data_IF_409292508274
#
_entry.id   IF_409292508274
#
_cell.length_a   1.000
_cell.length_b   1.000
_cell.length_c   1.000
_cell.angle_alpha   90.00
_cell.angle_beta   90.00
_cell.angle_gamma   90.00
#
_symmetry.space_group_name_H-M   'P 1'
#
loop_
_entity.id
_entity.type
_entity.pdbx_description
1 polymer ?
#
# COMPACT_ATOMS: atom_id res chain seq x y z
N UNK A 1 -13.61 15.04 -14.36
CA UNK A 1 -13.67 14.40 -12.90
C UNK A 1 -14.83 15.28 -11.80
N UNK A 2 -15.44 15.22 -11.19
CA UNK A 2 -16.56 16.48 -10.49
C UNK A 2 -14.78 16.94 -9.14
N UNK A 3 -15.08 18.13 -8.28
CA UNK A 3 -14.61 18.94 -7.62
C UNK A 3 -14.57 17.36 -6.32
N UNK A 4 -15.58 17.02 -6.02
CA UNK A 4 -15.83 16.25 -4.98
C UNK A 4 -14.69 14.90 -4.83
N UNK A 5 -14.64 14.35 -5.80
CA UNK A 5 -13.79 13.63 -6.38
C UNK A 5 -12.25 13.32 -6.51
N UNK A 6 -11.99 14.73 -6.99
CA UNK A 6 -10.80 15.34 -6.71
C UNK A 6 -10.26 15.52 -5.43
N UNK A 7 -11.25 16.06 -4.43
CA UNK A 7 -11.13 16.05 -3.02
C UNK A 7 -10.50 14.88 -2.35
N UNK A 8 -11.11 13.97 -2.94
CA UNK A 8 -11.52 12.64 -2.20
C UNK A 8 -9.85 11.87 -2.46
N UNK A 9 -9.85 12.12 -3.47
CA UNK A 9 -8.63 11.35 -3.93
C UNK A 9 -7.31 11.99 -3.55
N UNK A 10 -7.53 12.94 -3.59
CA UNK A 10 -6.18 13.76 -2.83
C UNK A 10 -6.03 13.96 -1.30
N UNK A 11 -6.89 13.41 -0.78
CA UNK A 11 -7.10 12.84 0.59
C UNK A 11 -6.88 11.37 1.17
N UNK A 12 -7.13 10.32 -0.24
CA UNK A 12 -6.87 9.11 0.13
C UNK A 12 -5.11 9.07 -0.37
N UNK A 13 -5.32 10.21 -1.14
CA UNK A 13 -3.21 10.07 -1.66
C UNK A 13 -2.81 10.11 -0.47
N UNK A 14 -2.64 11.15 0.06
CA UNK A 14 -1.99 11.94 1.82
C UNK A 14 -2.25 10.93 2.75
N UNK A 15 -2.98 10.69 2.88
CA UNK A 15 -3.48 9.43 3.72
C UNK A 15 -2.31 8.23 2.92
N UNK A 16 -2.07 7.45 2.00
CA UNK A 16 -1.33 6.61 1.74
C UNK A 16 -0.20 6.78 2.01
N UNK A 17 0.11 7.71 1.54
CA UNK A 17 1.64 8.67 1.72
C UNK A 17 2.24 8.21 3.13
N UNK A 18 1.47 8.66 3.98
CA UNK A 18 1.60 8.97 4.81
C UNK A 18 1.85 7.42 5.92
N UNK A 19 0.73 6.40 5.38
CA UNK A 19 0.72 5.09 5.93
C UNK A 19 2.32 4.16 5.26
N UNK A 20 2.67 4.65 4.08
CA UNK A 20 4.04 4.47 3.21
C UNK A 20 5.24 4.73 4.21
N UNK A 21 5.17 5.51 4.44
CA UNK A 21 6.33 6.20 5.67
C UNK A 21 6.41 5.67 7.00
N UNK A 22 4.74 5.88 7.67
CA UNK A 22 5.00 5.09 8.86
C UNK A 22 5.41 3.90 8.65
N UNK A 23 5.12 3.11 7.93
CA UNK A 23 5.20 1.78 7.51
C UNK A 23 6.63 1.30 7.54
N UNK A 24 7.44 2.09 6.33
CA UNK A 24 8.85 2.51 6.36
C UNK A 24 9.49 2.85 7.78
N UNK A 25 9.28 3.26 8.72
CA UNK A 25 9.87 3.33 9.86
C UNK A 25 9.74 2.59 11.16
N UNK A 26 8.36 2.21 10.92
CA UNK A 26 7.75 0.95 11.96
C UNK A 26 8.46 -0.77 11.77
N UNK A 27 9.30 -0.22 11.05
CA UNK A 27 9.70 -2.29 10.43
C UNK A 27 8.87 -2.87 10.54
N UNK A 28 8.85 -3.91 11.27
CA UNK A 28 8.03 -5.59 11.15
C UNK A 28 6.93 -5.28 11.31
N UNK A 29 6.64 -3.98 12.12
CA UNK A 29 4.63 -3.78 12.55
C UNK A 29 4.00 -3.97 11.69
N UNK A 30 4.35 -3.39 10.68
CA UNK A 30 3.32 -3.55 9.16
C UNK A 30 2.95 -5.14 8.59
N UNK A 31 3.60 -5.68 8.84
CA UNK A 31 4.19 -6.99 7.64
C UNK A 31 2.78 -7.97 8.39
N UNK A 32 2.17 -8.09 9.59
CA UNK A 32 1.20 -9.02 10.31
C UNK A 32 -0.32 -8.18 8.94
N UNK A 33 -0.19 -6.93 8.78
CA UNK A 33 -1.43 -6.47 7.89
C UNK A 33 -1.46 -6.46 6.89
N UNK A 34 0.09 -6.85 6.19
CA UNK A 34 0.27 -6.68 4.51
C UNK A 34 -0.20 -8.50 4.47
N UNK A 35 0.21 -9.36 5.41
CA UNK A 35 -0.18 -10.75 5.37
C UNK A 35 -1.76 -10.80 5.55
N UNK A 36 -2.55 -10.16 6.47
CA UNK A 36 -3.43 -10.04 6.57
C UNK A 36 -4.41 -9.59 5.14
N UNK A 37 -4.00 -8.65 4.56
CA UNK A 37 -4.50 -7.72 3.24
C UNK A 37 -4.37 -9.14 1.91
N UNK A 38 -3.41 -10.51 2.62
CA UNK A 38 -3.35 -11.58 1.48
C UNK A 38 -3.66 -12.83 1.81
N UNK A 39 -5.13 -12.55 2.99
CA UNK A 39 -5.08 -13.63 3.29
C UNK A 39 -6.31 -14.49 2.57
N UNK A 40 -6.43 -15.39 1.90
CA UNK A 40 -7.29 -16.04 1.11
C UNK A 40 -6.96 -15.55 -0.12
N UNK A 41 -5.51 -15.11 -0.48
CA UNK A 41 -5.15 -15.06 -2.14
C UNK A 41 -4.28 -16.06 -2.37
N UNK A 42 -4.97 -17.16 -3.27
CA UNK A 42 -4.77 -18.38 -3.47
C UNK A 42 -3.14 -18.25 -4.62
N UNK A 43 -2.98 -17.17 -5.00
CA UNK A 43 -1.64 -17.36 -5.36
C UNK A 43 -0.04 -17.00 -4.26
N UNK A 44 -0.62 -16.13 -3.37
CA UNK A 44 0.33 -15.54 -2.38
C UNK A 44 0.43 -16.63 -1.18
N UNK A 45 -1.07 -17.48 -1.00
CA UNK A 45 -0.33 -18.79 0.02
C UNK A 45 0.16 -19.89 -0.87
N UNK A 46 -0.06 -19.97 -2.37
CA UNK A 46 0.72 -20.95 -3.04
C UNK A 46 2.49 -20.58 -2.89
N UNK A 47 2.73 -18.64 -2.86
CA UNK A 47 3.85 -18.68 -3.43
C UNK A 47 4.55 -18.86 -1.80
N UNK A 48 3.57 -18.45 -0.65
CA UNK A 48 4.34 -18.59 0.61
C UNK A 48 4.53 -19.78 1.27
N UNK A 49 3.66 -21.29 0.43
CA UNK A 49 4.19 -22.15 0.31
C UNK A 49 5.71 -22.64 -0.25
N UNK A 50 6.37 -21.85 -0.88
CA UNK A 50 7.27 -22.31 -1.73
C UNK A 50 8.44 -21.47 -1.15
N UNK A 51 8.15 -20.19 -0.54
CA UNK A 51 8.88 -19.07 0.11
C UNK A 51 8.23 -18.73 1.50
N UNK A 52 8.84 -19.20 2.22
CA UNK A 52 7.99 -18.62 3.51
C UNK A 52 7.96 -17.04 4.35
N UNK A 53 8.68 -16.77 3.56
CA UNK A 53 8.67 -14.66 3.43
C UNK A 53 7.89 -14.47 2.30
N UNK A 54 6.84 -13.83 2.06
CA UNK A 54 6.30 -12.96 1.15
C UNK A 54 7.30 -12.04 0.72
N UNK A 55 7.98 -12.14 -0.45
CA UNK A 55 9.02 -11.56 -0.86
C UNK A 55 8.73 -9.77 -1.19
N UNK A 56 7.57 -9.62 -1.57
CA UNK A 56 7.14 -8.46 -1.57
C UNK A 56 6.63 -7.28 -0.67
N UNK A 57 6.43 -8.06 0.86
CA UNK A 57 6.44 -7.48 1.72
C UNK A 57 6.96 -6.63 2.04
N UNK A 58 8.51 -6.67 1.97
CA UNK A 58 9.61 -5.28 2.44
C UNK A 58 9.40 -4.13 1.72
N UNK A 59 8.53 -4.14 -0.16
CA UNK A 59 8.04 -2.89 -0.53
C UNK A 59 6.91 -2.26 -0.33
N UNK A 60 6.39 -3.17 0.38
CA UNK A 60 4.50 -2.40 0.42
C UNK A 60 4.32 -0.86 1.11
N UNK A 61 5.52 -0.86 1.65
CA UNK A 61 6.29 1.11 2.52
C UNK A 61 6.03 1.92 0.93
N UNK A 62 6.81 1.21 -0.04
CA UNK A 62 6.80 1.93 -1.26
C UNK A 62 5.83 2.11 -2.27
N UNK A 63 5.15 0.86 -2.05
CA UNK A 63 4.32 0.72 -3.44
C UNK A 63 2.79 2.14 -2.58
N UNK A 64 2.65 1.79 -1.50
CA UNK A 64 1.43 3.29 -0.63
C UNK A 64 2.07 4.43 -1.47
N UNK A 65 3.14 4.64 -0.98
CA UNK A 65 3.86 6.02 -1.50
C UNK A 65 3.82 5.96 -2.31
N UNK A 66 4.08 4.98 -3.83
CA UNK A 66 3.82 5.79 -5.18
C UNK A 66 2.35 5.98 -5.20
N UNK A 67 1.45 5.24 -4.65
CA UNK A 67 -0.31 5.01 -5.08
C UNK A 67 -0.37 6.19 -4.88
N UNK A 68 -0.06 6.41 -3.35
CA UNK A 68 -0.98 7.69 -2.68
C UNK A 68 -0.18 8.98 -3.23
N UNK A 69 0.93 8.86 -3.95
CA UNK A 69 1.60 10.27 -4.80
C UNK A 69 0.99 10.24 -6.25
N UNK A 70 0.30 9.23 -6.88
CA UNK A 70 0.51 8.89 -7.94
C UNK A 70 -2.10 9.62 -7.83
N UNK A 71 -2.11 9.35 -6.70
CA UNK A 71 -3.48 10.24 -6.62
C UNK A 71 -3.70 11.76 -6.40
N UNK A 72 -2.45 12.03 -5.56
CA UNK A 72 -2.36 13.28 -5.42
C UNK A 72 -2.02 14.25 -6.56
N UNK A 73 -0.82 13.61 -7.41
CA UNK A 73 -0.44 14.14 -9.05
C UNK A 73 -1.52 13.70 -10.04
N UNK A 74 -2.75 13.17 -9.88
CA UNK A 74 -3.45 13.04 -10.86
C UNK A 74 -4.95 13.75 -10.18
N UNK A 75 -4.81 14.71 -9.37
CA UNK A 75 -5.62 15.88 -9.20
C UNK A 75 -4.92 17.26 -9.51
N UNK A 76 -3.71 17.13 -9.88
CA UNK A 76 -2.89 18.40 -10.13
C UNK A 76 -2.92 18.67 -11.93
N UNK A 77 -3.72 17.59 -12.27
CA UNK A 77 -3.59 17.45 -14.11
C UNK A 77 -5.25 17.92 -14.44
#
# INVERSE_FOLDING_TARGET
MSKLMRITLNFVGVIAVLAGIYASIFGRGWSEWVYAAYDGVTIIESIESIVPYFPFVPFWPLGLVLVGASFIFTDNK
#
